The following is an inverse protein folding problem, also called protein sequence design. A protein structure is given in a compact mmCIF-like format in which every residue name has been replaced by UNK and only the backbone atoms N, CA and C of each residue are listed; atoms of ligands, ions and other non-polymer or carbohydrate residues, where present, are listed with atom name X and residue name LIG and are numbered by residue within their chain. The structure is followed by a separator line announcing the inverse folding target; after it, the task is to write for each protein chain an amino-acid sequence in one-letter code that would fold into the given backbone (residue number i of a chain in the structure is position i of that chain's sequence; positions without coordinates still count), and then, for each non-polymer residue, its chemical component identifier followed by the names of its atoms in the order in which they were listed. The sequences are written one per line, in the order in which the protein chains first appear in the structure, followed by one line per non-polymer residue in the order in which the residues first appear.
data_IF_227308153897
#
_entry.id   IF_227308153897
#
_cell.length_a   1.000
_cell.length_b   1.000
_cell.length_c   1.000
_cell.angle_alpha   90.00
_cell.angle_beta   90.00
_cell.angle_gamma   90.00
#
_symmetry.space_group_name_H-M   'P 1'
#
loop_
_entity.id
_entity.type
_entity.pdbx_description
1 polymer ?
#
# COMPACT_ATOMS: atom_id res chain seq x y z
N UNK A 1 -4.77 -12.93 5.09
CA UNK A 1 -3.48 -12.33 5.31
C UNK A 1 -3.90 -12.16 6.85
N UNK A 2 -2.69 -12.87 7.21
CA UNK A 2 -2.90 -12.02 9.02
C UNK A 2 -1.95 -11.08 9.01
N UNK A 3 -2.58 -10.44 9.72
CA UNK A 3 -1.48 -8.80 10.16
C UNK A 3 -0.58 -9.08 10.73
N UNK A 4 0.32 -9.20 11.14
CA UNK A 4 1.43 -9.34 12.06
C UNK A 4 1.76 -7.96 12.48
N UNK A 5 1.33 -7.46 13.59
CA UNK A 5 2.01 -6.36 14.35
C UNK A 5 3.12 -6.78 14.45
N UNK A 6 4.05 -5.68 14.55
CA UNK A 6 5.27 -5.73 14.99
C UNK A 6 5.41 -5.54 16.82
N UNK A 7 5.72 -6.23 17.19
CA UNK A 7 6.22 -6.20 18.97
C UNK A 7 7.78 -4.95 19.61
N UNK A 8 7.31 -4.24 20.42
CA UNK A 8 8.60 -3.20 20.73
C UNK A 8 9.20 -4.00 22.14
N UNK A 9 9.91 -4.18 22.29
CA UNK A 9 10.35 -4.64 23.62
C UNK A 9 11.28 -3.46 23.80
N UNK A 10 11.14 -2.80 24.75
CA UNK A 10 11.86 -1.54 25.40
C UNK A 10 12.53 -1.87 26.92
N UNK A 11 14.28 -1.88 27.08
CA UNK A 11 14.76 -1.71 27.98
C UNK A 11 15.90 -1.20 28.38
N UNK A 12 15.98 -0.74 29.73
CA UNK A 12 16.88 0.70 30.23
C UNK A 12 18.50 -0.20 30.45
N UNK A 13 18.74 -1.48 30.35
CA UNK A 13 19.70 -2.19 31.11
C UNK A 13 19.97 -2.89 29.91
N UNK A 14 19.52 -3.80 29.09
CA UNK A 14 19.81 -5.14 28.08
C UNK A 14 21.21 -4.34 27.27
N UNK A 15 22.06 -5.65 27.31
CA UNK A 15 23.22 -5.54 26.60
C UNK A 15 22.52 -5.89 24.73
N UNK A 16 23.90 -5.61 24.25
CA UNK A 16 23.77 -5.90 22.63
C UNK A 16 23.31 -7.42 22.25
N UNK A 17 24.20 -8.43 23.33
CA UNK A 17 24.00 -9.77 23.15
C UNK A 17 22.96 -10.37 23.63
N UNK A 18 22.42 -9.83 24.62
CA UNK A 18 21.18 -10.12 25.01
C UNK A 18 19.78 -10.09 24.18
N UNK A 19 20.07 -8.67 23.71
CA UNK A 19 19.10 -8.26 22.58
C UNK A 19 18.89 -9.29 21.42
N UNK A 20 19.97 -9.56 20.91
CA UNK A 20 20.64 -10.33 19.60
C UNK A 20 20.32 -12.01 20.15
N UNK A 21 20.71 -12.53 21.36
CA UNK A 21 19.91 -13.71 21.88
C UNK A 21 18.32 -13.75 21.76
N UNK A 22 17.88 -13.10 22.32
CA UNK A 22 16.04 -12.25 21.82
C UNK A 22 15.80 -12.79 20.99
N UNK A 23 16.75 -11.93 19.37
CA UNK A 23 15.89 -11.80 18.59
C UNK A 23 16.31 -13.08 17.56
N UNK A 24 17.29 -13.73 18.16
CA UNK A 24 17.61 -15.04 17.48
C UNK A 24 16.44 -16.60 18.02
N UNK A 25 16.11 -16.20 19.21
CA UNK A 25 14.95 -16.82 19.55
C UNK A 25 13.44 -15.96 19.09
N UNK A 26 12.97 -15.09 18.55
CA UNK A 26 11.83 -14.68 18.51
C UNK A 26 11.94 -14.69 16.88
N UNK A 27 12.77 -14.04 15.81
CA UNK A 27 12.56 -14.12 14.73
C UNK A 27 13.73 -14.89 13.73
N UNK A 28 13.25 -15.05 12.95
CA UNK A 28 14.26 -15.52 12.06
C UNK A 28 15.67 -14.82 11.49
N UNK A 29 15.47 -13.77 11.37
CA UNK A 29 16.27 -12.57 10.35
C UNK A 29 16.42 -11.65 11.31
N UNK A 30 17.88 -10.91 11.12
CA UNK A 30 18.23 -9.49 11.97
C UNK A 30 18.48 -8.59 10.31
N UNK A 31 17.26 -7.71 10.98
CA UNK A 31 17.05 -6.76 9.54
C UNK A 31 18.02 -5.53 9.74
N UNK A 32 18.45 -5.11 10.75
CA UNK A 32 19.17 -4.06 11.01
C UNK A 32 19.21 -3.17 12.62
N UNK A 33 20.71 -2.96 12.70
CA UNK A 33 20.80 -2.49 14.11
C UNK A 33 21.69 -1.28 13.98
N UNK A 34 21.47 -0.84 14.93
CA UNK A 34 21.61 0.43 15.44
C UNK A 34 22.22 1.19 17.01
N UNK A 35 22.97 1.67 16.62
CA UNK A 35 23.91 2.25 18.15
C UNK A 35 24.12 3.93 18.18
N UNK A 36 23.98 4.25 18.94
CA UNK A 36 24.45 5.66 19.33
C UNK A 36 24.50 6.12 21.19
N UNK A 37 24.99 7.40 21.47
CA UNK A 37 25.07 7.46 22.96
C UNK A 37 23.57 7.22 23.82
N UNK A 38 22.52 7.56 23.09
CA UNK A 38 21.09 7.33 23.36
C UNK A 38 20.58 6.20 23.84
N UNK A 39 20.91 5.30 22.68
CA UNK A 39 19.61 3.85 22.58
C UNK A 39 20.18 3.13 21.70
N UNK A 40 20.16 1.73 21.79
CA UNK A 40 21.11 0.64 21.36
C UNK A 40 19.12 0.11 19.98
N UNK A 41 19.07 -0.33 19.23
CA UNK A 41 17.77 -0.58 18.52
C UNK A 41 18.02 -1.87 17.64
N UNK A 42 17.49 -2.98 17.79
CA UNK A 42 17.71 -4.24 16.67
C UNK A 42 16.08 -4.85 16.34
N UNK A 43 16.35 -4.73 15.00
CA UNK A 43 15.46 -4.99 14.68
C UNK A 43 15.23 -6.39 14.02
N UNK A 44 14.25 -7.19 13.95
CA UNK A 44 13.88 -8.35 13.09
C UNK A 44 12.95 -8.27 12.17
N UNK A 45 12.10 -9.51 12.15
CA UNK A 45 10.50 -9.78 10.90
C UNK A 45 9.64 -9.24 11.40
N UNK A 46 9.45 -9.19 13.03
CA UNK A 46 8.38 -9.03 13.90
C UNK A 46 8.62 -8.11 15.01
N UNK A 47 9.86 -8.63 15.81
CA UNK A 47 9.87 -7.52 16.80
C UNK A 47 11.64 -6.37 16.82
N UNK A 48 11.21 -5.54 17.56
CA UNK A 48 11.89 -4.34 17.83
C UNK A 48 12.71 -4.65 19.07
N UNK A 49 13.75 -4.75 19.30
CA UNK A 49 14.76 -4.44 20.66
C UNK A 49 14.66 -3.09 20.82
N UNK A 50 14.65 -2.38 21.57
CA UNK A 50 15.46 -0.93 22.09
C UNK A 50 15.71 -1.00 23.76
N UNK A 51 17.01 -0.94 23.21
CA UNK A 51 17.60 -0.46 24.72
C UNK A 51 18.31 0.81 24.87
N UNK A 52 17.18 1.37 26.06
CA UNK A 52 17.36 2.70 26.26
C UNK A 52 18.50 3.32 27.21
N UNK A 53 19.47 4.05 26.85
CA UNK A 53 20.37 4.56 27.47
C UNK A 53 20.39 5.98 28.34
N UNK A 54 20.10 6.87 27.49
CA UNK A 54 19.79 7.97 28.18
C UNK A 54 18.72 9.11 27.15
N UNK A 55 17.99 8.60 26.23
CA UNK A 55 16.67 8.82 25.64
C UNK A 55 15.52 9.29 26.71
N UNK A 56 14.86 10.36 26.26
CA UNK A 56 13.71 10.12 26.73
C UNK A 56 12.53 9.50 26.30
N UNK A 57 11.92 8.85 27.36
CA UNK A 57 10.82 7.73 26.91
C UNK A 57 10.03 8.38 25.58
N UNK A 58 9.44 9.64 26.08
CA UNK A 58 8.70 9.94 24.94
C UNK A 58 9.42 10.02 23.29
N UNK A 59 10.95 10.41 23.29
CA UNK A 59 11.15 10.12 21.98
C UNK A 59 11.30 8.50 21.40
N UNK A 60 11.78 7.67 22.23
CA UNK A 60 11.44 6.26 22.14
C UNK A 60 9.77 5.90 21.50
N UNK A 61 8.41 6.68 22.10
CA UNK A 61 7.60 6.33 21.92
C UNK A 61 7.11 7.09 20.33
N UNK A 62 7.71 8.03 19.96
CA UNK A 62 7.57 8.88 18.82
C UNK A 62 8.31 8.03 17.59
N UNK A 63 9.58 7.58 17.79
CA UNK A 63 10.18 6.43 16.95
C UNK A 63 9.03 5.16 16.50
N UNK A 64 8.90 4.78 17.93
CA UNK A 64 8.29 3.71 17.76
C UNK A 64 6.33 3.69 16.46
N UNK A 65 5.78 4.82 16.92
CA UNK A 65 4.75 5.13 16.17
C UNK A 65 5.31 5.73 14.47
N UNK A 66 6.36 5.88 14.27
CA UNK A 66 7.20 6.71 13.38
C UNK A 66 7.29 5.32 11.90
N UNK A 67 7.37 4.15 13.23
CA UNK A 67 7.88 2.57 12.62
C UNK A 67 6.78 2.08 11.98
N UNK A 68 5.63 2.19 13.08
CA UNK A 68 4.48 1.41 13.12
C UNK A 68 3.61 2.67 11.73
N UNK A 69 3.84 3.69 11.49
CA UNK A 69 3.33 4.28 10.16
C UNK A 69 3.62 3.33 9.07
N UNK A 70 5.00 3.78 8.96
CA UNK A 70 6.04 3.13 7.71
C UNK A 70 5.24 1.95 7.36
N UNK A 71 4.89 0.96 8.54
CA UNK A 71 4.94 -0.27 8.09
C UNK A 71 3.25 -0.28 7.12
N UNK A 72 2.54 0.13 8.45
CA UNK A 72 1.05 0.11 7.64
C UNK A 72 0.94 0.96 6.69
N UNK A 73 1.83 2.11 6.62
CA UNK A 73 1.62 2.89 5.03
C UNK A 73 2.00 1.66 3.58
N UNK A 74 3.18 1.19 4.00
CA UNK A 74 3.79 -0.08 3.15
C UNK A 74 2.70 -1.00 3.13
N UNK A 75 2.14 -1.67 3.88
CA UNK A 75 0.81 -2.61 3.76
C UNK A 75 0.16 -2.04 3.35
N UNK A 76 -0.50 -1.40 3.41
CA UNK A 76 -1.12 -0.21 2.24
C UNK A 76 -1.43 -0.30 0.74
N UNK A 77 -0.56 0.09 0.54
CA UNK A 77 0.32 0.19 -0.77
C UNK A 77 0.24 -0.65 -1.41
N UNK A 78 1.14 -2.27 -0.55
CA UNK A 78 0.84 -3.70 -1.27
C UNK A 78 -0.84 -4.29 -1.51
N UNK A 79 -1.32 -4.13 -0.12
CA UNK A 79 -2.83 -4.40 -0.59
C UNK A 79 -3.37 -3.72 -1.93
N UNK A 80 -3.26 -2.63 -2.36
CA UNK A 80 -3.64 -2.36 -3.70
C UNK A 80 -2.78 -2.29 -5.19
N UNK A 81 -1.65 -2.73 -4.86
CA UNK A 81 -1.04 -3.79 -5.90
C UNK A 81 -1.77 -4.59 -6.21
N UNK A 82 -1.83 -6.11 -4.82
CA UNK A 82 -2.51 -7.00 -5.39
C UNK A 82 -4.22 -6.62 -5.86
N UNK A 83 -4.66 -5.71 -5.43
CA UNK A 83 -6.21 -5.31 -5.70
C UNK A 83 -6.26 -4.90 -7.13
N UNK A 84 -5.14 -4.12 -7.67
CA UNK A 84 -4.72 -3.82 -8.97
C UNK A 84 -4.80 -5.22 -10.18
N UNK A 85 -4.04 -5.76 -10.01
CA UNK A 85 -3.52 -6.91 -10.75
C UNK A 85 -5.33 -7.92 -10.52
N UNK A 86 -5.93 -8.20 -9.48
CA UNK A 86 -7.17 -9.19 -9.07
C UNK A 86 -8.41 -7.62 -10.72
N UNK A 87 -8.45 -6.69 -10.14
CA UNK A 87 -9.35 -6.10 -10.37
C UNK A 87 -9.03 -6.02 -12.47
N UNK A 88 -7.92 -6.17 -12.90
CA UNK A 88 -7.41 -6.02 -14.01
C UNK A 88 -7.78 -7.26 -14.51
N UNK A 89 -6.90 -8.79 -14.32
CA UNK A 89 -7.43 -10.06 -14.82
C UNK A 89 -9.28 -10.64 -14.48
N UNK A 90 -10.01 -9.43 -14.13
CA UNK A 90 -11.20 -9.90 -14.09
C UNK A 90 -12.10 -8.61 -15.03
N UNK A 91 -11.38 -7.82 -16.01
CA UNK A 91 -12.01 -6.77 -16.26
C UNK A 91 -11.75 -7.03 -17.83
N UNK A 92 -10.21 -8.16 -17.88
CA UNK A 92 -9.99 -8.61 -18.98
C UNK A 92 -10.84 -9.85 -18.94
N UNK A 93 -11.51 -10.99 -18.49
CA UNK A 93 -12.09 -11.90 -18.04
C UNK A 93 -13.39 -11.57 -19.24
N UNK A 94 -13.72 -10.22 -18.72
CA UNK A 94 -15.31 -9.65 -19.06
C UNK A 94 -15.26 -9.03 -20.65
N UNK A 95 -14.37 -8.96 -20.97
CA UNK A 95 -13.59 -8.62 -22.16
C UNK A 95 -13.62 -9.45 -23.62
N UNK A 96 -12.89 -10.39 -22.82
CA UNK A 96 -12.44 -11.71 -23.76
C UNK A 96 -13.81 -12.50 -23.80
N UNK A 97 -14.68 -12.61 -22.86
CA UNK A 97 -15.98 -13.15 -23.00
C UNK A 97 -17.54 -12.30 -23.43
N UNK A 98 -16.99 -11.27 -23.57
CA UNK A 98 -18.48 -10.47 -24.71
C UNK A 98 -17.86 -10.62 -26.14
N UNK A 99 -16.99 -10.79 -26.30
CA UNK A 99 -16.29 -11.34 -27.83
C UNK A 99 -17.32 -12.46 -28.47
N UNK A 100 -18.06 -13.31 -27.36
CA UNK A 100 -18.08 -14.59 -27.72
C UNK A 100 -19.69 -14.60 -27.88
N UNK A 101 -20.43 -13.76 -27.19
CA UNK A 101 -22.02 -14.12 -27.29
C UNK A 101 -22.92 -12.61 -26.80
N UNK A 102 -23.17 -11.84 -28.19
CA UNK A 102 -24.23 -10.74 -27.34
C UNK A 102 -25.38 -10.62 -26.47
N UNK A 103 -25.31 -12.17 -25.70
CA UNK A 103 -26.63 -12.12 -24.84
C UNK A 103 -26.33 -11.18 -23.73
N UNK A 104 -25.08 -11.11 -23.25
CA UNK A 104 -24.92 -10.88 -22.18
C UNK A 104 -24.31 -9.52 -21.75
N UNK A 105 -24.39 -8.29 -22.77
CA UNK A 105 -23.96 -6.94 -23.04
C UNK A 105 -24.57 -6.11 -21.65
N UNK A 106 -25.39 -6.22 -21.39
CA UNK A 106 -26.02 -5.96 -20.58
C UNK A 106 -25.15 -5.92 -18.95
N UNK A 107 -25.49 -7.25 -18.39
CA UNK A 107 -24.55 -7.59 -17.31
C UNK A 107 -22.93 -7.49 -17.26
N UNK A 108 -22.56 -7.31 -18.35
CA UNK A 108 -21.53 -6.94 -18.93
C UNK A 108 -20.93 -5.43 -18.45
N UNK A 109 -22.18 -4.83 -18.66
CA UNK A 109 -21.54 -3.34 -18.54
C UNK A 109 -22.03 -3.06 -17.15
N UNK A 110 -23.09 -4.06 -16.48
CA UNK A 110 -23.22 -4.03 -14.95
C UNK A 110 -21.99 -3.72 -14.38
N UNK A 111 -21.53 -5.07 -14.53
CA UNK A 111 -20.25 -5.37 -13.73
C UNK A 111 -18.97 -4.50 -13.71
N UNK A 112 -18.89 -3.46 -15.29
CA UNK A 112 -17.97 -2.76 -15.10
C UNK A 112 -17.91 -1.80 -14.78
N UNK A 113 -19.53 -0.88 -14.51
CA UNK A 113 -20.00 -0.20 -13.60
C UNK A 113 -19.19 -0.37 -12.37
N UNK A 114 -19.84 -1.67 -11.77
CA UNK A 114 -19.38 -1.86 -10.28
C UNK A 114 -17.42 -1.67 -10.19
N UNK A 115 -16.57 -1.82 -11.33
CA UNK A 115 -15.44 -2.19 -11.25
C UNK A 115 -15.41 -0.84 -11.22
N UNK A 116 -15.26 0.61 -12.01
CA UNK A 116 -15.43 2.07 -12.21
C UNK A 116 -15.75 2.51 -11.19
N UNK A 117 -16.65 2.21 -10.01
CA UNK A 117 -16.75 2.85 -9.21
C UNK A 117 -15.85 2.30 -7.78
N UNK A 118 -16.04 0.94 -7.83
CA UNK A 118 -14.76 0.61 -7.13
C UNK A 118 -13.12 1.01 -7.39
N UNK A 119 -12.95 1.43 -8.57
CA UNK A 119 -11.56 2.00 -9.15
C UNK A 119 -11.89 3.69 -8.45
N UNK A 120 -12.68 4.61 -8.92
CA UNK A 120 -12.61 5.53 -8.41
C UNK A 120 -12.66 5.84 -6.57
N UNK A 121 -13.22 4.74 -5.48
CA UNK A 121 -13.13 4.36 -4.64
C UNK A 121 -11.41 5.28 -3.95
N UNK A 122 -10.46 3.63 -5.16
CA UNK A 122 -9.58 3.24 -4.91
C UNK A 122 -8.34 4.50 -5.07
N UNK A 123 -8.76 5.03 -5.96
CA UNK A 123 -8.13 6.96 -6.61
C UNK A 123 -8.15 7.98 -5.21
N UNK A 124 -9.61 7.90 -5.18
CA UNK A 124 -9.58 8.55 -3.77
C UNK A 124 -8.78 8.58 -2.88
N UNK A 125 -8.34 7.61 -2.66
CA UNK A 125 -7.42 6.46 -1.39
C UNK A 125 -6.11 7.07 -1.41
N UNK A 126 -5.72 7.00 -2.60
CA UNK A 126 -4.48 6.66 -3.20
C UNK A 126 -3.92 8.46 -3.20
N UNK A 127 -4.90 9.25 -3.47
CA UNK A 127 -5.12 10.87 -3.70
C UNK A 127 -4.68 11.17 -1.77
N UNK A 128 -5.99 10.95 -1.17
CA UNK A 128 -5.55 11.21 0.40
C UNK A 128 -3.68 10.82 0.97
N UNK A 129 -3.51 9.11 0.58
CA UNK A 129 -2.22 9.03 1.27
C UNK A 129 -1.32 9.97 0.29
N UNK A 130 -1.39 10.02 -0.51
CA UNK A 130 -0.29 11.19 -1.62
C UNK A 130 -0.12 12.52 -1.06
N UNK A 131 -0.93 13.06 -0.55
CA UNK A 131 -1.50 14.21 0.52
C UNK A 131 -0.64 14.47 1.77
N UNK A 132 -1.31 12.94 2.37
CA UNK A 132 -0.70 12.69 3.51
C UNK A 132 0.89 12.36 3.95
N UNK A 133 1.61 11.50 2.96
CA UNK A 133 2.73 11.04 2.92
C UNK A 133 4.05 12.44 3.37
N UNK A 134 3.84 13.31 1.77
CA UNK A 134 4.43 14.20 2.65
C UNK A 134 4.61 15.37 3.55
N UNK A 135 2.98 14.90 4.39
CA UNK A 135 2.94 16.19 4.96
C UNK A 135 3.58 15.16 6.57
N UNK A 136 3.26 14.00 6.28
CA UNK A 136 4.11 13.02 7.74
C UNK A 136 5.77 13.24 7.98
N UNK A 137 6.49 13.03 6.52
CA UNK A 137 7.70 13.33 6.45
C UNK A 137 7.87 14.90 6.96
N UNK A 138 7.20 16.08 6.57
CA UNK A 138 7.71 16.91 7.04
C UNK A 138 7.62 17.11 8.51
N UNK A 139 6.95 16.68 9.05
CA UNK A 139 6.71 16.54 10.84
C UNK A 139 7.76 15.50 11.36
N UNK A 140 7.93 14.71 10.82
CA UNK A 140 9.29 13.68 11.12
C UNK A 140 10.39 14.59 10.81
N UNK A 141 11.20 15.25 10.09
CA UNK A 141 12.10 15.62 9.35
C UNK A 141 12.27 16.82 10.27
N UNK A 142 11.19 17.37 11.06
CA UNK A 142 11.62 18.54 11.67
C UNK A 142 11.75 18.65 13.63
N UNK A 143 11.57 17.45 13.36
CA UNK A 143 11.84 16.83 15.09
C UNK A 143 13.28 16.47 14.98
N UNK A 144 14.01 17.49 15.92
CA UNK A 144 15.59 16.74 15.82
C UNK A 144 16.26 15.77 16.41
N UNK A 145 15.33 15.06 16.78
CA UNK A 145 15.46 13.88 18.01
C UNK A 145 15.16 12.66 16.86
N UNK A 146 14.10 12.84 16.26
CA UNK A 146 13.62 11.68 15.48
C UNK A 146 14.27 11.99 13.69
N UNK A 147 14.87 13.03 13.86
CA UNK A 147 15.59 13.47 12.54
C UNK A 147 16.98 12.50 12.50
N UNK A 148 17.65 12.27 13.69
CA UNK A 148 18.70 11.04 14.07
C UNK A 148 17.86 9.79 12.99
N UNK A 149 16.93 8.94 14.29
CA UNK A 149 16.22 7.98 13.43
C UNK A 149 15.87 7.73 12.21
N UNK A 150 15.59 9.06 11.21
CA UNK A 150 15.11 9.28 9.54
C UNK A 150 16.31 9.48 9.16
N UNK A 151 17.46 9.93 9.19
CA UNK A 151 18.63 9.77 8.67
C UNK A 151 18.81 8.18 8.56
N UNK A 152 18.56 7.20 8.75
CA UNK A 152 18.49 5.84 8.74
C UNK A 152 17.35 5.12 8.04
N UNK A 153 15.73 5.97 8.56
CA UNK A 153 14.53 5.58 7.55
C UNK A 153 14.33 6.30 6.50
N UNK A 154 15.38 7.57 6.42
CA UNK A 154 14.94 8.44 4.67
C UNK A 154 15.02 8.00 3.89
N UNK A 155 15.46 6.64 3.56
CA UNK A 155 14.98 5.73 2.60
C UNK A 155 14.00 5.61 2.27
N UNK A 156 13.18 4.94 3.37
CA UNK A 156 11.81 4.69 3.33
C UNK A 156 10.67 5.41 3.09
N UNK A 157 10.97 6.83 3.26
CA UNK A 157 10.20 7.76 2.92
C UNK A 157 10.02 7.85 1.30
N UNK A 158 11.34 8.06 0.87
CA UNK A 158 11.59 8.10 -0.59
C UNK A 158 10.67 6.46 -1.56
N UNK A 159 11.19 5.56 -0.90
CA UNK A 159 10.93 4.10 -1.57
C UNK A 159 9.62 4.31 -0.87
N UNK A 160 8.51 4.64 -0.12
CA UNK A 160 7.19 4.67 -0.11
C UNK A 160 6.80 5.94 -1.17
N UNK A 161 7.02 7.34 -1.64
CA UNK A 161 7.07 7.62 -2.42
C UNK A 161 6.87 7.09 -3.73
N UNK A 162 7.82 6.46 -4.12
CA UNK A 162 8.24 6.11 -5.66
C UNK A 162 7.14 4.76 -5.94
N UNK A 163 6.57 4.07 -4.46
CA UNK A 163 5.69 2.90 -4.73
C UNK A 163 4.28 3.52 -4.91
N UNK A 164 3.66 4.75 -4.19
CA UNK A 164 2.98 5.00 -4.14
C UNK A 164 2.59 5.87 -5.44
N UNK A 165 3.47 6.90 -6.44
CA UNK A 165 3.43 6.98 -7.74
C UNK A 165 3.16 6.01 -8.70
N UNK A 166 3.96 5.30 -8.99
CA UNK A 166 4.20 3.82 -9.39
C UNK A 166 2.43 3.39 -9.46
N UNK A 167 2.03 3.27 -8.09
CA UNK A 167 0.77 2.73 -8.06
C UNK A 167 -0.19 3.58 -8.47
N UNK A 168 -0.32 4.55 -8.05
CA UNK A 168 -1.41 6.02 -8.55
C UNK A 168 -1.30 5.98 -10.25
N UNK A 169 -0.25 5.80 -11.06
CA UNK A 169 0.24 5.26 -12.51
C UNK A 169 -0.80 4.32 -12.45
N UNK A 170 -0.73 2.87 -12.42
CA UNK A 170 -1.52 1.67 -12.42
C UNK A 170 -2.61 1.66 -12.45
N UNK A 171 -3.27 2.27 -11.14
CA UNK A 171 -4.86 2.69 -11.11
C UNK A 171 -4.93 3.77 -11.68
N UNK A 172 -4.72 4.71 -12.43
CA UNK A 172 -5.19 5.52 -13.85
C UNK A 172 -5.06 4.78 -14.91
N UNK A 173 -4.01 3.93 -15.52
CA UNK A 173 -4.39 3.31 -16.64
C UNK A 173 -5.69 1.98 -16.49
N UNK A 174 -5.64 1.67 -15.02
CA UNK A 174 -6.74 0.24 -14.88
C UNK A 174 -8.55 1.20 -15.43
N UNK A 175 -8.74 2.70 -14.79
CA UNK A 175 -9.88 3.39 -15.18
C UNK A 175 -9.73 3.62 -16.48
N UNK A 176 -8.57 4.03 -17.01
CA UNK A 176 -8.52 3.98 -18.47
C UNK A 176 -9.13 3.00 -19.36
N UNK A 177 -9.01 1.98 -18.90
CA UNK A 177 -9.08 0.35 -19.43
C UNK A 177 -10.38 0.16 -18.95
N UNK A 178 -10.84 0.57 -17.87
CA UNK A 178 -12.45 0.08 -17.84
C UNK A 178 -13.21 1.18 -19.06
N UNK A 179 -12.69 2.79 -18.80
CA UNK A 179 -13.79 3.23 -19.54
C UNK A 179 -13.33 2.94 -21.00
N UNK A 180 -12.37 2.29 -21.99
CA UNK A 180 -12.21 1.82 -23.01
C UNK A 180 -13.40 0.88 -23.16
N UNK A 181 -13.42 -0.32 -22.67
CA UNK A 181 -14.38 -1.75 -22.09
C UNK A 181 -15.76 -1.21 -22.28
N UNK A 182 -15.93 0.22 -21.26
CA UNK A 182 -17.79 0.53 -21.25
C UNK A 182 -18.15 1.28 -22.47
N UNK A 183 -17.34 1.77 -23.44
CA UNK A 183 -17.40 2.75 -24.70
C UNK A 183 -17.30 1.24 -25.47
N UNK A 184 -16.91 0.53 -25.67
CA UNK A 184 -16.94 -1.17 -26.69
C UNK A 184 -18.00 -1.65 -26.55
N UNK A 185 -18.64 -1.32 -25.29
CA UNK A 185 -20.00 -2.57 -24.90
C UNK A 185 -20.83 -1.33 -25.03
N UNK A 186 -20.81 0.03 -25.05
CA UNK A 186 -21.87 0.78 -25.22
C UNK A 186 -22.47 1.03 -26.93
N UNK A 187 -21.09 0.73 -27.30
CA UNK A 187 -21.38 0.61 -29.29
C UNK A 187 -21.51 -1.23 -29.13
N UNK A 188 -21.29 -1.77 -28.88
CA UNK A 188 -22.16 -2.70 -29.54
C UNK A 188 -23.77 -2.74 -29.39
N UNK A 189 -23.85 -2.36 -27.85
CA UNK A 189 -25.39 -2.38 -27.57
C UNK A 189 -26.11 -1.19 -28.76
N UNK A 190 -25.83 0.01 -29.25
CA UNK A 190 -26.19 0.33 -30.13
C UNK A 190 -26.52 -0.06 -31.57
N UNK A 191 -25.28 -1.30 -31.93
CA UNK A 191 -25.62 -1.94 -33.41
C UNK A 191 -26.34 -3.17 -32.97
N UNK A 192 -26.12 -3.80 -32.25
CA UNK A 192 -27.64 -5.06 -31.50
C UNK A 192 -29.11 -4.48 -31.82
N UNK A 193 -29.07 -2.74 -30.96
CA UNK A 193 -30.75 -2.38 -31.11
C UNK A 193 -31.25 -1.90 -32.55
N UNK A 194 -30.25 -1.25 -33.31
CA UNK A 194 -30.09 -1.09 -34.84
C UNK A 194 -30.79 -1.98 -36.15
N UNK A 195 -29.69 -3.07 -35.83
CA UNK A 195 -29.94 -4.03 -36.48
C UNK A 195 -31.66 -4.86 -36.15
N UNK A 196 -31.92 -5.22 -34.75
CA UNK A 196 -33.11 -5.21 -34.01
C UNK A 196 -34.08 -4.38 -35.24
N UNK A 197 -34.02 -3.31 -35.13
CA UNK A 197 -35.06 -2.37 -35.77
C UNK A 197 -35.27 -2.32 -37.02
N UNK A 198 -34.21 -2.48 -37.74
CA UNK A 198 -33.95 -3.03 -39.11
C UNK A 198 -34.43 -4.07 -39.54
N UNK A 199 -34.52 -5.05 -39.09
CA UNK A 199 -35.44 -6.44 -38.99
C UNK A 199 -36.77 -6.25 -38.56
N UNK A 200 -37.58 -5.11 -38.59
CA UNK A 200 -38.91 -5.25 -38.20
C UNK A 200 -39.76 -4.15 -38.78
N UNK A 201 -39.06 -3.79 -40.13
CA UNK A 201 -38.76 -2.64 -41.30
C UNK A 201 -39.21 -3.66 -42.46
#
# INVERSE_FOLDING_TARGET
IETVYPYFVISDNATKEEMNALLSRTDKQKYFEFDNEKYDVIRGDVYYFINNKKAELENIERYVEEQIFIREFKGQLHRYLNLHRIIWEKIDNVKERASVKGADILAFNTKLDSYAKTITLIEGRINQMSTYLPTREKIAKNDKELSEFLSISGFRYETLKDTLDYIKHLWSMTKNYVSSAQKLFSGLKSDVNSKSINNLT
#
